data_IF_416259188847
#
_entry.id   IF_416259188847
#
_cell.length_a   1.000
_cell.length_b   1.000
_cell.length_c   1.000
_cell.angle_alpha   90.00
_cell.angle_beta   90.00
_cell.angle_gamma   90.00
#
_symmetry.space_group_name_H-M   'P 1'
#
loop_
_entity.id
_entity.type
_entity.pdbx_description
1 polymer ?
#
# COMPACT_ATOMS: atom_id res chain seq x y z
N UNK A 1 2.04 -4.82 -26.07
CA UNK A 1 2.82 -6.16 -24.59
C UNK A 1 1.79 -6.28 -23.75
N UNK A 2 1.91 -7.90 -23.95
CA UNK A 2 0.77 -8.62 -22.85
C UNK A 2 0.93 -7.88 -21.33
N UNK A 3 0.00 -7.00 -20.75
CA UNK A 3 -0.48 -7.45 -19.78
C UNK A 3 -1.20 -8.73 -19.60
N UNK A 4 -0.85 -9.77 -19.14
CA UNK A 4 -1.76 -10.84 -18.64
C UNK A 4 -2.90 -10.58 -18.26
N UNK A 5 -3.49 -9.53 -17.07
CA UNK A 5 -4.62 -9.61 -16.27
C UNK A 5 -3.36 -7.48 -15.91
N UNK A 6 -4.87 -6.68 -16.05
CA UNK A 6 -4.71 -5.69 -15.66
C UNK A 6 -5.66 -5.98 -13.86
N UNK A 7 -5.10 -5.64 -13.06
CA UNK A 7 -5.95 -6.53 -11.68
C UNK A 7 -6.27 -5.31 -10.54
N UNK A 8 -6.16 -3.57 -10.81
CA UNK A 8 -7.44 -2.83 -10.49
C UNK A 8 -6.71 -1.77 -11.44
N UNK A 9 -7.66 -0.60 -11.17
CA UNK A 9 -7.63 0.85 -11.54
C UNK A 9 -7.94 1.68 -10.54
N UNK A 10 -7.31 2.21 -10.35
CA UNK A 10 -7.79 3.48 -8.91
C UNK A 10 -7.82 5.08 -10.02
N UNK A 11 -8.58 5.75 -9.61
CA UNK A 11 -9.16 7.07 -9.74
C UNK A 11 -8.51 7.71 -9.07
N UNK A 12 -8.31 7.71 -7.86
CA UNK A 12 -7.64 8.87 -7.30
C UNK A 12 -6.12 8.23 -6.51
N UNK A 13 -5.62 7.70 -6.72
CA UNK A 13 -4.37 7.01 -5.73
C UNK A 13 -3.34 6.73 -7.31
N UNK A 14 -2.19 6.59 -6.86
CA UNK A 14 -1.26 6.20 -7.93
C UNK A 14 0.26 5.29 -6.86
N UNK A 15 0.76 4.19 -7.27
CA UNK A 15 1.03 2.98 -6.91
C UNK A 15 2.42 3.38 -6.90
N UNK A 16 3.45 3.64 -5.89
CA UNK A 16 5.49 3.88 -5.61
C UNK A 16 5.62 2.01 -5.58
N UNK A 17 5.35 1.40 -4.67
CA UNK A 17 5.69 0.65 -4.50
C UNK A 17 5.02 -0.84 -3.99
N UNK A 18 5.10 -1.47 -4.69
CA UNK A 18 4.82 -3.23 -4.19
C UNK A 18 5.49 -4.41 -4.11
N UNK A 19 4.90 -5.50 -2.90
CA UNK A 19 5.58 -6.53 -3.29
C UNK A 19 4.90 -7.31 -2.40
N UNK A 20 5.49 -8.67 -3.15
CA UNK A 20 4.89 -10.03 -3.24
C UNK A 20 5.33 -10.13 -1.46
N UNK A 21 4.09 -10.72 -0.48
CA UNK A 21 4.20 -11.42 0.37
C UNK A 21 3.93 -12.93 0.37
N UNK A 22 5.13 -13.98 0.87
CA UNK A 22 5.25 -15.28 0.84
C UNK A 22 4.12 -16.22 0.84
N UNK A 23 2.54 -15.99 1.20
CA UNK A 23 1.71 -16.64 1.31
C UNK A 23 0.35 -16.07 -0.55
N UNK A 24 1.67 -15.29 -1.19
CA UNK A 24 0.98 -15.51 -2.63
C UNK A 24 -0.02 -14.30 -3.03
N UNK A 25 -0.51 -13.11 -1.82
CA UNK A 25 -1.06 -11.96 -2.05
C UNK A 25 0.04 -11.27 -2.80
N UNK A 26 0.10 -9.88 -2.75
CA UNK A 26 0.71 -9.14 -3.21
C UNK A 26 0.55 -7.79 -2.25
N UNK A 27 0.80 -6.95 -1.94
CA UNK A 27 0.60 -5.59 -0.81
C UNK A 27 1.41 -4.38 -1.84
N UNK A 28 0.50 -3.41 -1.75
CA UNK A 28 0.89 -2.47 -2.24
C UNK A 28 0.48 -1.03 -1.51
N UNK A 29 1.40 0.46 -1.76
CA UNK A 29 0.96 1.40 -1.22
C UNK A 29 0.80 2.21 -2.09
N UNK A 30 0.23 3.56 -1.83
CA UNK A 30 -0.42 4.54 -2.81
C UNK A 30 -0.83 5.75 -1.79
N UNK A 31 -0.90 6.31 -2.60
CA UNK A 31 -0.25 8.23 -2.61
C UNK A 31 -2.15 8.71 -3.16
N UNK A 32 -2.87 9.45 -2.28
CA UNK A 32 -3.82 10.23 -2.35
C UNK A 32 -3.38 11.99 -1.84
N UNK A 33 -3.94 13.02 -1.93
CA UNK A 33 -3.46 14.17 -1.76
C UNK A 33 -2.87 14.20 -0.44
N UNK A 34 -3.20 13.83 0.08
CA UNK A 34 -3.22 14.47 1.73
C UNK A 34 -3.74 12.80 2.78
N UNK A 35 -3.53 11.89 1.91
CA UNK A 35 -3.75 10.25 2.24
C UNK A 35 -3.18 9.66 1.79
N UNK A 36 -3.16 8.18 2.14
CA UNK A 36 -2.07 6.97 1.90
C UNK A 36 -3.08 5.99 2.32
N UNK A 37 -3.11 4.34 1.78
CA UNK A 37 -3.76 3.29 1.91
C UNK A 37 -2.20 2.11 1.46
N UNK A 38 -2.38 1.29 2.41
CA UNK A 38 -1.54 0.11 1.97
C UNK A 38 -3.06 -0.81 1.74
N UNK A 39 -3.03 -1.34 0.57
CA UNK A 39 -3.91 -2.73 0.11
C UNK A 39 -3.17 -3.91 -0.22
N UNK A 40 -3.93 -5.04 0.22
CA UNK A 40 -3.78 -6.44 -0.13
C UNK A 40 -4.33 -6.91 -0.81
N UNK A 41 -4.01 -7.72 -2.03
CA UNK A 41 -4.70 -8.14 -3.21
C UNK A 41 -3.80 -9.58 -3.85
N UNK A 42 -4.77 -10.54 -4.38
CA UNK A 42 -4.43 -11.88 -4.81
C UNK A 42 -4.25 -11.62 -6.89
N UNK A 43 -3.44 -12.29 -7.30
CA UNK A 43 -3.27 -12.07 -8.92
C UNK A 43 -4.58 -12.40 -9.54
N UNK A 44 -5.62 -13.41 -8.64
CA UNK A 44 -6.83 -14.08 -9.01
C UNK A 44 -8.34 -13.38 -9.02
N UNK A 45 -7.88 -12.50 -8.11
CA UNK A 45 -9.37 -11.73 -7.43
C UNK A 45 -9.17 -10.12 -8.49
N UNK A 46 -10.24 -9.23 -8.77
CA UNK A 46 -10.15 -8.37 -9.45
C UNK A 46 -10.65 -7.10 -8.39
N UNK A 47 -11.18 -7.79 -6.96
CA UNK A 47 -11.41 -6.78 -5.81
C UNK A 47 -10.20 -7.29 -4.92
N UNK A 48 -10.00 -5.85 -4.17
CA UNK A 48 -9.12 -6.00 -2.86
C UNK A 48 -9.66 -7.13 -1.61
N UNK A 49 -8.47 -7.48 -1.01
CA UNK A 49 -8.47 -8.52 -0.24
C UNK A 49 -8.56 -7.56 1.28
N UNK A 50 -8.25 -6.83 1.13
CA UNK A 50 -8.28 -5.52 2.24
C UNK A 50 -7.78 -4.34 2.33
N UNK A 51 -7.94 -3.55 3.45
CA UNK A 51 -6.82 -2.29 2.92
C UNK A 51 -6.72 -1.59 4.47
N UNK A 52 -5.47 -1.00 4.76
CA UNK A 52 -5.01 0.06 5.69
C UNK A 52 -5.03 1.19 5.36
N UNK A 53 -5.89 2.31 6.63
CA UNK A 53 -5.04 3.64 6.31
C UNK A 53 -4.08 4.00 6.71
N UNK A 54 -3.53 4.83 5.76
CA UNK A 54 -2.46 5.37 6.72
C UNK A 54 -2.13 6.99 6.99
N UNK A 55 -1.69 7.66 7.82
CA UNK A 55 -1.68 8.69 8.42
C UNK A 55 -1.24 9.78 7.44
N UNK A 56 -1.00 9.58 5.97
CA UNK A 56 -0.53 10.62 4.74
C UNK A 56 -0.16 9.58 3.67
N UNK A 57 0.20 9.94 2.40
CA UNK A 57 1.05 9.46 1.56
C UNK A 57 2.03 8.80 1.26
N UNK A 58 1.12 7.69 0.90
CA UNK A 58 2.57 6.14 1.26
C UNK A 58 3.67 6.19 0.08
N UNK A 59 4.61 6.60 0.14
CA UNK A 59 5.50 6.33 -1.42
C UNK A 59 6.55 5.10 -1.43
N UNK A 60 6.26 4.29 0.07
CA UNK A 60 7.49 3.24 -0.27
C UNK A 60 7.09 2.61 0.79
N UNK A 61 7.32 1.08 1.07
CA UNK A 61 6.78 0.43 1.70
C UNK A 61 7.94 -0.56 2.17
N UNK A 62 8.06 -1.49 3.22
CA UNK A 62 8.86 -3.29 2.93
C UNK A 62 8.47 -3.89 4.50
N UNK A 63 8.10 -5.37 3.64
CA UNK A 63 7.20 -6.20 4.09
C UNK A 63 8.59 -6.74 5.24
N UNK A 64 7.84 -6.80 6.82
CA UNK A 64 8.90 -7.77 7.42
C UNK A 64 9.08 -9.40 7.14
N UNK A 65 10.12 -9.64 7.28
CA UNK A 65 10.25 -11.02 7.40
C UNK A 65 9.36 -12.33 8.13
N UNK A 66 8.55 -11.45 8.85
CA UNK A 66 7.52 -12.50 9.85
C UNK A 66 6.41 -12.66 8.96
N UNK A 67 6.32 -11.79 7.81
CA UNK A 67 4.86 -11.71 6.97
C UNK A 67 3.35 -11.13 7.62
N UNK A 68 3.67 -10.72 9.00
CA UNK A 68 2.82 -9.30 9.65
C UNK A 68 3.00 -7.76 9.92
N UNK A 69 4.22 -8.00 9.68
CA UNK A 69 4.39 -6.37 9.63
C UNK A 69 5.21 -5.65 8.61
N UNK A 70 4.47 -4.29 7.82
CA UNK A 70 4.89 -3.87 7.02
C UNK A 70 5.43 -2.17 7.33
N UNK A 71 6.46 -1.95 6.76
CA UNK A 71 7.30 -0.39 7.07
C UNK A 71 6.50 0.37 6.27
N UNK A 72 6.32 1.46 6.27
CA UNK A 72 5.96 2.55 4.95
C UNK A 72 6.76 3.82 5.18
N UNK A 73 7.01 4.64 4.17
CA UNK A 73 7.52 5.57 4.25
C UNK A 73 6.67 6.67 3.54
N UNK A 74 6.25 7.17 4.54
CA UNK A 74 4.91 8.20 4.08
C UNK A 74 5.51 10.38 4.55
N UNK A 75 4.74 10.95 3.51
CA UNK A 75 4.66 12.48 4.13
C UNK A 75 3.89 12.60 5.07
N UNK A 76 3.79 13.70 5.50
CA UNK A 76 3.10 14.88 6.74
C UNK A 76 3.41 16.15 6.78
N UNK A 77 2.70 17.11 7.03
CA UNK A 77 2.55 18.54 7.32
C UNK A 77 1.34 19.02 6.61
N UNK A 78 1.19 20.19 7.34
CA UNK A 78 0.12 20.67 6.70
C UNK A 78 -0.31 20.88 5.21
N UNK A 79 0.08 20.66 4.51
CA UNK A 79 0.51 21.11 2.75
C UNK A 79 0.88 19.86 2.25
N UNK A 80 0.00 20.31 0.75
CA UNK A 80 -0.80 19.57 -0.26
C UNK A 80 0.53 18.52 -0.30
N UNK A 81 1.69 19.07 -0.49
CA UNK A 81 3.12 18.96 -0.60
C UNK A 81 3.57 18.54 0.49
N UNK A 82 3.69 17.90 1.42
CA UNK A 82 4.36 17.88 3.28
C UNK A 82 5.43 18.12 2.69
N UNK A 83 5.85 19.34 3.93
CA UNK A 83 7.38 19.03 4.19
C UNK A 83 7.93 18.00 5.16
N UNK A 84 7.27 16.88 5.93
CA UNK A 84 7.62 16.22 6.95
C UNK A 84 7.75 14.90 6.29
N UNK A 85 8.61 14.10 6.56
CA UNK A 85 9.00 12.81 6.55
C UNK A 85 8.37 11.84 7.79
N UNK A 86 7.44 10.61 7.45
CA UNK A 86 7.57 9.66 8.50
C UNK A 86 7.18 8.32 8.02
N UNK A 87 8.03 7.48 9.44
CA UNK A 87 8.29 6.33 9.06
C UNK A 87 7.05 5.40 10.15
N UNK A 88 5.80 5.02 9.47
CA UNK A 88 4.82 4.14 10.26
C UNK A 88 5.39 2.63 10.17
N UNK A 89 5.35 1.77 11.46
CA UNK A 89 4.89 0.46 11.43
C UNK A 89 3.75 -0.33 11.49
N UNK A 90 3.66 -0.82 10.39
CA UNK A 90 1.95 -1.30 10.83
C UNK A 90 1.87 -2.88 10.78
N UNK A 91 0.82 -3.28 11.28
CA UNK A 91 0.65 -4.63 11.56
C UNK A 91 -0.67 -5.05 10.03
N UNK A 92 -0.41 -5.92 9.59
CA UNK A 92 -1.29 -6.59 9.13
C UNK A 92 -2.81 -6.93 9.19
N UNK A 93 -4.20 -6.59 8.56
CA UNK A 93 -5.47 -6.85 9.61
C UNK A 93 -5.38 -8.61 9.36
N UNK A 94 -5.95 -9.05 10.66
CA UNK A 94 -6.03 -10.43 11.01
C UNK A 94 -7.36 -11.06 9.35
N UNK A 95 -6.80 -11.67 8.92
CA UNK A 95 -8.33 -12.44 7.80
C UNK A 95 -9.08 -12.94 8.72
N UNK A 96 -10.37 -12.80 8.17
CA UNK A 96 -11.64 -12.97 9.04
C UNK A 96 -12.18 -13.98 7.94
#
# INVERSE_FOLDING_TARGET
QQVRKQVSTFTNSIFHHLVFHPQGFYVTSGVGAQTGEIWFWTPEKDEKLASLKVSGPAYGMDLHPDGRHILVAQMGGPRTYGDQGMVGLYEMPLAK
#
